data_IF_652188670655
#
_entry.id   IF_652188670655
#
_cell.length_a   1.000
_cell.length_b   1.000
_cell.length_c   1.000
_cell.angle_alpha   90.00
_cell.angle_beta   90.00
_cell.angle_gamma   90.00
#
_symmetry.space_group_name_H-M   'P 1'
#
loop_
_entity.id
_entity.type
_entity.pdbx_description
1 polymer ?
#
# COMPACT_ATOMS: atom_id res chain seq x y z
N UNK A 1 82.66 13.76 23.17
CA UNK A 1 81.73 12.58 24.07
C UNK A 1 80.34 12.89 23.71
N UNK A 2 79.80 12.35 23.26
CA UNK A 2 78.54 12.57 22.43
C UNK A 2 77.84 11.45 22.76
N UNK A 3 76.64 11.94 23.55
CA UNK A 3 75.80 10.86 24.02
C UNK A 3 74.59 10.64 23.00
N UNK A 4 74.38 9.61 22.62
CA UNK A 4 73.31 9.01 21.99
C UNK A 4 71.53 8.99 23.03
N UNK A 5 71.02 9.73 22.33
CA UNK A 5 69.86 9.78 23.13
C UNK A 5 69.06 8.25 22.15
N UNK A 6 68.67 7.49 22.89
CA UNK A 6 67.72 6.33 22.63
C UNK A 6 66.63 6.68 22.30
N UNK A 7 65.21 6.95 21.07
CA UNK A 7 64.38 7.30 21.14
C UNK A 7 63.23 5.58 21.38
N UNK A 8 62.89 5.79 22.16
CA UNK A 8 62.16 4.29 22.30
C UNK A 8 61.02 4.67 21.66
N UNK A 9 60.01 4.08 20.28
CA UNK A 9 58.76 4.63 19.95
C UNK A 9 58.20 3.68 20.75
N UNK A 10 57.18 4.01 21.60
CA UNK A 10 56.06 3.07 21.60
C UNK A 10 54.68 2.93 20.53
N UNK A 11 54.69 2.01 20.10
CA UNK A 11 53.39 1.84 18.97
C UNK A 11 52.33 1.49 19.59
N UNK A 12 51.51 2.62 19.76
CA UNK A 12 50.17 1.83 20.62
C UNK A 12 49.28 1.93 19.23
N UNK A 13 49.14 0.74 19.45
CA UNK A 13 48.01 -0.06 17.93
C UNK A 13 46.56 0.41 19.04
N UNK A 14 46.28 1.73 18.22
CA UNK A 14 44.52 1.82 18.57
C UNK A 14 43.52 0.70 18.37
N UNK A 15 43.32 -0.38 18.54
CA UNK A 15 42.99 -1.22 18.09
C UNK A 15 41.18 -0.46 17.90
N UNK A 16 40.93 -0.49 16.68
CA UNK A 16 39.19 0.39 16.48
C UNK A 16 38.65 -1.07 16.41
N UNK A 17 38.22 -1.66 17.50
CA UNK A 17 36.90 -2.52 17.30
C UNK A 17 36.00 -1.78 16.94
N UNK A 18 35.66 -1.95 15.67
CA UNK A 18 34.77 -2.05 15.36
C UNK A 18 33.35 -2.57 16.11
N UNK A 19 33.03 -2.12 17.27
CA UNK A 19 31.72 -2.97 17.63
C UNK A 19 30.43 -2.76 16.59
N UNK A 20 30.22 -3.23 15.17
CA UNK A 20 29.25 -2.92 14.97
C UNK A 20 27.99 -3.39 16.25
N UNK A 21 27.84 -2.26 16.56
CA UNK A 21 26.09 -2.14 17.04
C UNK A 21 25.24 -2.92 16.54
N UNK A 22 24.76 -3.94 16.84
CA UNK A 22 23.54 -4.88 16.19
C UNK A 22 22.81 -4.11 17.12
N UNK A 23 22.39 -3.23 16.18
CA UNK A 23 21.09 -2.71 16.89
C UNK A 23 19.76 -3.37 17.48
N UNK A 24 19.63 -3.13 18.74
CA UNK A 24 18.83 -3.91 19.57
C UNK A 24 17.35 -4.30 18.44
N UNK A 25 16.69 -5.27 18.24
CA UNK A 25 15.55 -5.49 17.37
C UNK A 25 14.75 -4.87 18.61
N UNK A 26 13.68 -4.14 17.90
CA UNK A 26 12.39 -3.51 18.19
C UNK A 26 11.62 -4.79 18.97
N UNK A 27 11.43 -4.40 20.12
CA UNK A 27 10.44 -5.15 21.32
C UNK A 27 9.12 -5.34 20.98
N UNK A 28 8.57 -4.43 19.43
CA UNK A 28 7.26 -4.90 19.33
C UNK A 28 7.61 -4.17 17.56
N UNK A 29 6.92 -4.67 16.51
CA UNK A 29 6.77 -4.49 15.22
C UNK A 29 5.23 -4.46 14.93
N UNK A 30 4.43 -3.07 14.80
CA UNK A 30 3.34 -2.60 14.26
C UNK A 30 3.10 -3.04 12.59
N UNK A 31 3.05 -3.61 12.09
CA UNK A 31 2.58 -3.85 10.39
C UNK A 31 1.08 -3.83 10.19
N UNK A 32 1.04 -3.09 9.27
CA UNK A 32 -0.55 -2.90 8.71
C UNK A 32 -0.55 -4.25 7.06
N UNK A 33 -1.79 -4.44 7.14
CA UNK A 33 -2.23 -5.00 6.07
C UNK A 33 -3.98 -4.89 5.73
N UNK A 34 -3.88 -5.33 4.38
CA UNK A 34 -4.96 -4.88 3.69
C UNK A 34 -5.72 -6.50 3.44
N UNK A 35 -7.23 -6.80 4.41
CA UNK A 35 -7.73 -7.93 3.50
C UNK A 35 -8.17 -7.94 2.52
N UNK A 36 -8.10 -9.81 1.94
CA UNK A 36 -9.35 -9.70 0.44
C UNK A 36 -9.21 -8.29 0.12
N UNK A 37 -9.03 -8.05 -1.58
CA UNK A 37 -9.22 -9.03 -2.29
C UNK A 37 -7.95 -9.93 -2.93
N UNK A 38 -6.52 -8.76 -2.37
CA UNK A 38 -4.98 -8.66 -3.49
C UNK A 38 -4.14 -8.79 -2.04
N UNK A 39 -3.60 -9.94 -1.42
CA UNK A 39 -2.62 -9.38 -0.61
C UNK A 39 -3.07 -10.96 0.44
N UNK A 40 -2.76 -12.44 -0.65
CA UNK A 40 -2.60 -13.72 -0.26
C UNK A 40 -1.76 -14.56 0.41
N UNK A 41 -0.35 -13.22 -0.12
CA UNK A 41 0.78 -13.45 0.97
C UNK A 41 0.84 -13.09 2.25
N UNK A 42 0.44 -11.94 2.24
CA UNK A 42 0.36 -11.38 3.73
C UNK A 42 -0.83 -11.85 4.57
N UNK A 43 -1.94 -11.96 4.00
CA UNK A 43 -2.90 -13.24 4.96
C UNK A 43 -2.22 -14.44 5.08
N UNK A 44 -1.77 -15.48 4.26
CA UNK A 44 -1.17 -16.86 4.33
C UNK A 44 0.20 -16.24 5.76
N UNK A 45 0.94 -15.28 5.51
CA UNK A 45 1.94 -14.84 6.38
C UNK A 45 1.52 -14.90 8.17
N UNK A 46 0.09 -14.02 8.26
CA UNK A 46 -0.59 -14.13 8.85
C UNK A 46 -0.69 -15.20 10.08
N UNK A 47 -2.31 -15.71 9.03
CA UNK A 47 -2.68 -16.98 9.46
C UNK A 47 -1.68 -18.28 9.78
N UNK A 48 -0.35 -18.14 9.10
CA UNK A 48 0.68 -19.27 10.00
C UNK A 48 1.54 -18.78 10.63
N UNK A 49 1.50 -17.60 11.03
CA UNK A 49 2.15 -16.74 12.17
C UNK A 49 3.88 -16.77 11.74
N UNK A 50 4.15 -16.76 10.46
CA UNK A 50 5.07 -17.06 10.25
C UNK A 50 6.17 -15.65 10.68
N UNK A 51 5.94 -14.34 10.27
CA UNK A 51 6.67 -13.13 11.23
C UNK A 51 6.81 -13.80 12.50
N UNK A 52 5.62 -14.03 13.00
CA UNK A 52 5.78 -14.36 14.77
C UNK A 52 6.99 -15.41 15.30
N UNK A 53 7.27 -16.19 14.15
CA UNK A 53 8.14 -17.55 14.47
C UNK A 53 9.50 -16.72 14.15
N UNK A 54 9.45 -16.46 13.07
CA UNK A 54 10.87 -15.84 12.65
C UNK A 54 11.64 -15.04 13.72
N UNK A 55 11.00 -14.16 14.51
CA UNK A 55 10.67 -13.13 15.62
C UNK A 55 10.67 -13.43 16.82
N UNK A 56 10.78 -14.62 17.02
CA UNK A 56 10.49 -15.09 18.38
C UNK A 56 11.81 -15.56 19.43
N UNK A 57 12.93 -15.64 18.29
CA UNK A 57 13.82 -16.00 19.13
C UNK A 57 14.67 -14.63 19.27
N UNK A 58 14.19 -13.25 18.80
CA UNK A 58 14.67 -11.82 19.52
C UNK A 58 13.82 -11.65 20.56
N UNK A 59 12.48 -11.98 20.80
CA UNK A 59 11.73 -11.69 21.62
C UNK A 59 10.84 -10.34 21.21
N UNK A 60 10.55 -10.13 19.76
CA UNK A 60 9.86 -8.97 19.35
C UNK A 60 8.48 -10.22 19.10
N UNK A 61 7.63 -8.71 19.49
CA UNK A 61 6.01 -9.02 19.71
C UNK A 61 5.91 -8.28 17.86
N UNK A 62 5.12 -9.47 17.04
CA UNK A 62 4.32 -8.82 15.89
C UNK A 62 2.70 -8.17 16.31
N UNK A 63 2.49 -6.67 15.90
CA UNK A 63 1.46 -6.73 16.21
C UNK A 63 0.63 -6.22 14.76
N UNK A 64 -0.70 -6.93 14.24
CA UNK A 64 -1.13 -6.41 13.25
C UNK A 64 -2.25 -5.41 13.04
N UNK A 65 -1.95 -4.71 11.81
CA UNK A 65 -3.43 -3.38 11.67
C UNK A 65 -3.60 -3.74 10.71
N UNK A 66 -5.28 -3.82 10.75
CA UNK A 66 -6.09 -3.79 9.32
C UNK A 66 -6.61 -2.09 8.91
N UNK A 67 -5.32 -1.36 7.59
CA UNK A 67 -5.41 -0.54 7.36
C UNK A 67 -5.77 -0.31 5.65
N UNK A 68 -7.01 -0.24 4.91
CA UNK A 68 -6.85 -0.35 4.09
C UNK A 68 -6.72 0.84 2.69
N UNK A 69 -6.52 2.31 3.34
CA UNK A 69 -5.78 3.00 2.70
C UNK A 69 -4.16 3.48 2.80
N UNK A 70 -3.51 2.70 1.53
CA UNK A 70 -2.01 3.76 1.56
C UNK A 70 -1.70 5.28 2.35
N UNK A 71 -3.07 6.03 2.02
CA UNK A 71 -2.80 7.34 2.82
C UNK A 71 -3.04 7.35 3.81
N UNK A 72 -3.99 6.94 4.94
CA UNK A 72 -4.11 6.26 6.79
C UNK A 72 -2.87 5.53 6.85
N UNK A 73 -2.17 4.77 6.21
CA UNK A 73 -0.97 3.99 6.32
C UNK A 73 0.02 5.16 6.66
N UNK A 74 0.44 5.88 5.72
CA UNK A 74 1.19 6.67 5.91
C UNK A 74 0.90 7.84 6.74
N UNK A 75 -0.01 8.13 7.06
CA UNK A 75 -0.23 8.93 8.45
C UNK A 75 0.06 8.00 9.71
N UNK A 76 -0.32 6.81 10.02
CA UNK A 76 0.15 6.08 10.87
C UNK A 76 1.45 5.90 11.21
N UNK A 77 2.24 5.84 9.63
CA UNK A 77 3.67 5.86 9.86
C UNK A 77 4.35 6.93 10.82
N UNK A 78 3.69 8.27 10.24
CA UNK A 78 4.02 9.63 10.64
C UNK A 78 3.56 10.04 12.24
N UNK A 79 2.64 9.57 12.55
CA UNK A 79 2.63 9.33 13.92
C UNK A 79 3.20 8.53 14.72
N UNK A 80 3.59 7.41 14.22
CA UNK A 80 5.35 6.84 14.95
C UNK A 80 4.06 5.46 15.22
N UNK A 81 2.79 5.00 14.82
CA UNK A 81 1.71 3.91 15.61
C UNK A 81 2.28 2.71 14.32
N UNK A 82 2.28 2.85 13.24
CA UNK A 82 3.30 1.71 12.15
C UNK A 82 4.41 1.47 12.01
N UNK A 83 4.68 0.75 11.80
CA UNK A 83 6.44 0.29 11.37
C UNK A 83 6.59 0.05 9.95
N UNK A 84 5.69 -0.72 9.49
CA UNK A 84 5.76 -1.66 8.24
C UNK A 84 4.57 -1.83 7.64
N UNK A 85 4.56 -0.86 6.33
CA UNK A 85 3.64 -1.65 5.67
C UNK A 85 3.47 -3.15 4.66
N UNK A 86 3.17 -3.99 4.82
CA UNK A 86 2.87 -4.72 4.24
C UNK A 86 2.69 -4.84 2.84
N UNK A 87 1.26 -3.54 2.55
CA UNK A 87 1.18 -3.64 1.19
C UNK A 87 0.75 -1.80 1.12
N UNK A 88 1.73 -1.51 0.30
CA UNK A 88 1.66 0.43 0.04
C UNK A 88 1.66 0.99 -1.79
N UNK A 89 0.54 1.51 -2.28
CA UNK A 89 1.03 1.45 -3.77
C UNK A 89 2.17 2.64 -3.56
N UNK A 90 2.98 2.72 -4.42
CA UNK A 90 3.61 3.77 -5.13
C UNK A 90 3.43 5.76 -4.62
N UNK A 91 1.66 5.84 -5.58
CA UNK A 91 1.41 6.92 -4.93
C UNK A 91 1.41 7.37 -3.85
N UNK A 92 0.74 6.53 -2.96
CA UNK A 92 0.85 7.17 -0.93
C UNK A 92 2.53 7.14 -0.49
N UNK A 93 2.98 6.43 -0.94
CA UNK A 93 4.74 6.62 -0.81
C UNK A 93 5.23 7.70 -1.34
N UNK A 94 5.09 8.49 -2.73
CA UNK A 94 4.89 9.80 -3.16
C UNK A 94 4.38 11.00 -2.08
N UNK A 95 3.48 10.56 -2.10
CA UNK A 95 2.63 11.40 -1.71
C UNK A 95 3.38 11.67 -0.06
N UNK A 96 3.44 10.73 0.86
CA UNK A 96 4.09 11.07 2.30
C UNK A 96 5.55 11.35 2.29
N UNK A 97 6.03 11.08 1.21
CA UNK A 97 7.60 11.65 1.33
C UNK A 97 7.89 13.01 0.90
N UNK A 98 7.14 13.42 0.12
CA UNK A 98 6.59 14.93 -0.95
C UNK A 98 6.04 15.66 0.48
N UNK A 99 5.26 14.58 1.79
CA UNK A 99 5.02 15.73 2.47
C UNK A 99 6.02 15.47 3.69
N UNK A 100 7.30 15.46 3.51
CA UNK A 100 7.91 15.24 4.38
C UNK A 100 8.24 13.93 5.61
N UNK A 101 7.19 13.32 5.20
CA UNK A 101 7.62 11.84 6.08
C UNK A 101 8.27 10.56 5.22
N UNK A 102 9.08 10.28 5.55
CA UNK A 102 10.31 9.15 4.95
C UNK A 102 9.84 7.74 5.12
N UNK A 103 9.37 7.51 4.34
CA UNK A 103 9.01 6.23 3.93
C UNK A 103 9.41 5.79 3.19
N UNK A 104 10.46 4.29 2.97
CA UNK A 104 11.23 3.81 2.41
C UNK A 104 10.63 2.16 1.74
N UNK A 105 10.74 2.16 0.39
CA UNK A 105 10.59 0.85 0.02
C UNK A 105 11.38 -0.30 0.23
N UNK A 106 11.13 -1.46 1.04
CA UNK A 106 11.99 -2.84 1.28
C UNK A 106 12.45 -3.54 0.17
N UNK A 107 10.80 -3.90 -0.28
CA UNK A 107 10.50 -4.64 -1.40
C UNK A 107 9.35 -4.43 -2.01
N UNK A 108 8.98 -5.40 -3.53
CA UNK A 108 8.27 -5.00 -4.09
C UNK A 108 7.27 -6.14 -3.91
N UNK A 109 6.25 -5.89 -3.64
CA UNK A 109 5.40 -6.94 -3.67
C UNK A 109 4.57 -7.48 -4.20
N UNK A 110 3.91 -6.65 -5.24
CA UNK A 110 3.15 -7.32 -6.64
C UNK A 110 3.08 -6.21 -7.77
N UNK A 111 2.81 -6.28 -9.01
CA UNK A 111 2.78 -5.74 -10.12
C UNK A 111 1.83 -6.46 -11.12
N UNK A 112 0.36 -5.93 -10.84
CA UNK A 112 -0.94 -6.79 -11.39
C UNK A 112 -1.22 -4.98 -12.17
N UNK A 113 -2.02 -4.80 -13.22
CA UNK A 113 -2.84 -4.06 -13.74
C UNK A 113 -3.78 -3.99 -14.22
N UNK A 114 -4.11 -5.54 -14.86
CA UNK A 114 -5.69 -5.77 -15.34
C UNK A 114 -6.53 -6.26 -14.19
N UNK A 115 -5.99 -6.24 -13.00
CA UNK A 115 -6.69 -6.58 -11.84
C UNK A 115 -7.67 -5.29 -11.29
N UNK A 116 -7.16 -4.25 -11.29
CA UNK A 116 -7.86 -3.28 -10.66
C UNK A 116 -8.64 -2.38 -12.10
N UNK A 117 -9.65 -2.22 -11.75
CA UNK A 117 -11.11 -2.13 -12.64
C UNK A 117 -12.32 -0.94 -12.46
N UNK A 118 -12.84 -0.30 -13.14
CA UNK A 118 -13.83 0.71 -12.83
C UNK A 118 -15.19 -0.67 -13.77
N UNK A 119 -15.71 -0.95 -12.61
CA UNK A 119 -16.88 -1.31 -13.09
C UNK A 119 -18.52 -0.63 -13.10
N UNK A 120 -19.17 -0.79 -13.96
CA UNK A 120 -20.12 -0.40 -13.92
C UNK A 120 -21.74 -1.28 -13.59
N UNK A 121 -22.51 -0.68 -13.70
CA UNK A 121 -24.02 -1.33 -13.37
C UNK A 121 -24.21 -2.73 -13.96
N UNK A 122 -25.07 -3.42 -13.69
CA UNK A 122 -25.64 -4.77 -14.65
C UNK A 122 -26.76 -4.51 -15.56
N UNK A 123 -26.39 -4.47 -17.38
CA UNK A 123 -27.21 -4.19 -17.93
C UNK A 123 -26.58 -2.91 -18.49
N UNK A 124 -25.44 -2.06 -17.76
CA UNK A 124 -25.17 -0.70 -18.75
C UNK A 124 -24.01 -1.12 -18.96
N UNK A 125 -23.33 -0.79 -20.42
CA UNK A 125 -22.15 -0.62 -21.43
C UNK A 125 -21.97 0.81 -21.35
N UNK A 126 -21.02 1.50 -20.52
CA UNK A 126 -20.65 2.27 -20.36
C UNK A 126 -19.25 2.56 -20.52
N UNK A 127 -18.95 3.70 -21.39
CA UNK A 127 -17.15 3.70 -21.55
C UNK A 127 -16.68 4.73 -20.42
N UNK A 128 -15.79 5.12 -20.54
CA UNK A 128 -14.86 6.13 -19.68
C UNK A 128 -15.38 7.49 -19.63
N UNK A 129 -16.04 8.12 -21.14
CA UNK A 129 -16.60 9.18 -21.23
C UNK A 129 -18.11 9.59 -20.57
N UNK A 130 -18.71 8.24 -20.40
CA UNK A 130 -20.27 7.86 -20.50
C UNK A 130 -20.06 8.50 -18.64
N UNK A 131 -18.59 8.20 -17.82
CA UNK A 131 -18.92 8.49 -16.43
C UNK A 131 -18.73 9.57 -15.95
N UNK A 132 -19.01 11.32 -17.18
CA UNK A 132 -19.63 12.42 -15.97
C UNK A 132 -20.58 12.63 -15.92
N UNK A 133 -20.18 13.02 -14.88
CA UNK A 133 -21.35 13.40 -14.02
C UNK A 133 -21.77 12.43 -12.70
N UNK A 134 -21.80 11.12 -13.46
CA UNK A 134 -22.28 9.90 -12.51
C UNK A 134 -21.00 9.91 -11.32
N UNK A 135 -22.12 9.32 -10.42
CA UNK A 135 -21.93 9.17 -9.12
C UNK A 135 -20.56 7.47 -8.60
N UNK A 136 -19.34 7.45 -8.58
CA UNK A 136 -18.20 7.02 -8.56
C UNK A 136 -18.06 5.95 -7.38
N UNK A 137 -18.26 4.86 -6.64
CA UNK A 137 -17.68 4.50 -5.73
C UNK A 137 -16.30 4.25 -5.21
N UNK A 138 -15.98 3.93 -4.62
CA UNK A 138 -14.20 3.30 -4.29
C UNK A 138 -13.20 3.80 -3.36
N UNK A 139 -12.36 3.21 -2.95
CA UNK A 139 -11.13 3.83 -1.86
C UNK A 139 -10.40 4.82 -2.29
N UNK A 140 -10.55 6.20 -1.63
CA UNK A 140 -9.54 7.20 -2.00
C UNK A 140 -8.33 7.18 -1.95
N UNK A 141 -7.37 7.62 -2.71
CA UNK A 141 -5.73 7.54 -2.00
C UNK A 141 -5.06 6.41 -2.47
N UNK A 142 -5.84 5.21 -2.92
CA UNK A 142 -5.50 3.65 -3.40
C UNK A 142 -5.21 3.70 -5.11
N UNK A 143 -4.60 2.76 -5.29
CA UNK A 143 -4.48 2.51 -7.08
C UNK A 143 -5.69 2.32 -8.14
N UNK A 144 -6.85 2.29 -7.03
CA UNK A 144 -7.98 2.46 -8.01
C UNK A 144 -8.00 3.33 -7.96
N UNK A 145 -7.81 4.83 -7.04
CA UNK A 145 -8.35 5.68 -7.65
C UNK A 145 -7.66 6.51 -8.55
N UNK A 146 -6.52 5.81 -8.02
CA UNK A 146 -5.32 6.09 -9.41
C UNK A 146 -5.89 5.70 -10.90
N UNK A 147 -6.61 4.44 -10.96
CA UNK A 147 -7.09 4.11 -12.21
C UNK A 147 -7.89 5.21 -12.78
N UNK A 148 -8.83 5.49 -11.81
CA UNK A 148 -9.91 5.94 -12.08
C UNK A 148 -9.49 7.69 -13.13
N UNK A 149 -8.76 8.05 -12.36
CA UNK A 149 -7.63 9.76 -12.30
C UNK A 149 -7.52 9.06 -13.73
N UNK A 150 -6.38 8.49 -13.98
CA UNK A 150 -5.36 8.40 -15.69
C UNK A 150 -6.84 7.77 -16.79
N UNK A 151 -7.89 7.00 -16.29
CA UNK A 151 -8.80 6.57 -17.21
C UNK A 151 -9.72 8.16 -17.67
N UNK A 152 -10.12 9.17 -16.66
CA UNK A 152 -10.97 10.43 -17.13
C UNK A 152 -9.65 11.20 -18.23
N UNK A 153 -8.17 11.31 -17.38
CA UNK A 153 -7.57 12.07 -17.73
C UNK A 153 -7.51 11.69 -19.79
N UNK A 154 -7.16 10.41 -19.86
CA UNK A 154 -7.07 9.95 -21.15
C UNK A 154 -8.34 10.70 -22.00
N UNK A 155 -9.34 10.69 -21.35
CA UNK A 155 -10.77 10.87 -22.37
C UNK A 155 -10.48 12.70 -21.82
N UNK A 156 -9.82 13.28 -21.46
CA UNK A 156 -9.76 14.97 -21.25
C UNK A 156 -10.70 15.51 -20.32
N UNK A 157 -10.73 14.16 -19.55
CA UNK A 157 -11.57 14.57 -18.10
C UNK A 157 -10.98 15.12 -16.98
N UNK A 158 -11.83 15.11 -15.93
CA UNK A 158 -10.83 16.02 -14.80
C UNK A 158 -11.30 14.59 -13.36
N UNK A 159 -11.13 14.83 -12.04
CA UNK A 159 -11.80 14.22 -11.18
C UNK A 159 -12.94 14.88 -10.60
N UNK A 160 -13.23 16.19 -11.34
CA UNK A 160 -14.04 17.07 -10.52
C UNK A 160 -15.16 17.09 -11.61
N UNK A 161 -15.08 16.11 -12.97
CA UNK A 161 -16.14 15.50 -13.68
C UNK A 161 -17.17 14.40 -13.53
N UNK A 162 -16.77 14.16 -12.17
CA UNK A 162 -17.45 12.62 -11.72
C UNK A 162 -17.53 12.74 -10.15
N UNK A 163 -18.82 12.67 -9.49
CA UNK A 163 -19.11 12.51 -8.15
C UNK A 163 -18.53 11.43 -7.48
N UNK A 164 -17.23 11.58 -6.68
CA UNK A 164 -16.66 10.23 -5.99
C UNK A 164 -16.86 10.40 -5.19
N UNK A 165 -17.79 9.19 -4.58
CA UNK A 165 -17.65 8.92 -2.91
C UNK A 165 -16.58 7.64 -2.53
N UNK A 166 -16.25 8.46 -1.48
CA UNK A 166 -15.48 7.37 -0.68
C UNK A 166 -15.77 6.62 0.29
N UNK A 167 -15.18 5.05 0.16
CA UNK A 167 -15.89 3.83 0.99
C UNK A 167 -14.79 2.95 0.67
N UNK A 168 -14.55 1.80 1.21
CA UNK A 168 -14.18 0.41 1.24
C UNK A 168 -14.35 -0.14 -0.30
N UNK A 169 -14.27 -1.20 -0.69
CA UNK A 169 -14.27 -2.09 -1.58
C UNK A 169 -15.60 -2.89 -1.61
N UNK A 170 -15.62 -3.71 -0.54
CA UNK A 170 -16.72 -4.43 -0.02
C UNK A 170 -18.03 -3.11 0.17
N UNK A 171 -18.25 -2.68 0.45
CA UNK A 171 -19.12 -1.19 0.91
C UNK A 171 -19.29 -0.64 -1.05
N UNK A 172 -18.20 -0.51 -1.63
CA UNK A 172 -18.76 0.17 -3.14
C UNK A 172 -19.51 -0.69 -3.61
N UNK A 173 -18.81 -2.51 -4.16
CA UNK A 173 -19.61 -3.16 -4.65
C UNK A 173 -21.27 -3.37 -4.07
N UNK A 174 -21.34 -3.48 -2.81
CA UNK A 174 -22.58 -3.55 -2.06
C UNK A 174 -23.65 -2.18 -2.75
N UNK A 175 -22.60 -0.90 -2.86
CA UNK A 175 -23.44 0.15 -3.67
C UNK A 175 -23.97 0.44 -4.67
N UNK A 176 -23.04 -0.62 -5.31
CA UNK A 176 -23.24 -0.57 -7.05
C UNK A 176 -24.33 -1.55 -7.24
N UNK A 177 -24.14 -2.92 -6.55
CA UNK A 177 -25.41 -4.04 -6.28
C UNK A 177 -26.95 -3.06 -5.79
N UNK A 178 -26.56 -2.25 -4.93
CA UNK A 178 -28.06 -1.80 -4.53
C UNK A 178 -28.84 -0.29 -5.47
N UNK A 179 -27.36 -0.07 -6.91
CA UNK A 179 -27.93 0.87 -7.68
C UNK A 179 -27.90 2.44 -7.15
N UNK A 180 -26.76 2.44 -5.80
CA UNK A 180 -26.67 3.70 -5.29
C UNK A 180 -25.51 4.20 -5.68
N UNK A 181 -24.52 3.95 -6.71
CA UNK A 181 -23.67 4.19 -7.34
C UNK A 181 -23.70 3.49 -8.83
N UNK A 182 -23.17 4.74 -9.68
CA UNK A 182 -23.40 4.18 -11.36
C UNK A 182 -21.86 3.04 -11.54
N UNK A 183 -20.99 3.41 -10.76
CA UNK A 183 -19.65 2.62 -11.08
C UNK A 183 -18.92 2.77 -9.43
N UNK A 184 -18.35 1.17 -9.40
CA UNK A 184 -17.45 1.49 -7.87
C UNK A 184 -16.22 0.57 -8.61
N UNK A 185 -15.10 1.13 -7.94
CA UNK A 185 -13.81 0.87 -7.81
C UNK A 185 -13.22 -0.80 -7.29
N UNK A 186 -13.37 -1.33 -7.94
CA UNK A 186 -13.33 -2.63 -7.47
C UNK A 186 -11.54 -3.47 -8.19
N UNK A 187 -11.21 -4.66 -7.75
CA UNK A 187 -9.78 -5.16 -7.85
C UNK A 187 -10.29 -6.55 -7.68
N UNK A 188 -9.43 -7.46 -8.79
CA UNK A 188 -9.21 -8.98 -8.22
C UNK A 188 -10.64 -9.72 -8.37
N UNK A 189 -11.10 -10.42 -7.30
CA UNK A 189 -11.87 -11.20 -6.84
C UNK A 189 -13.15 -10.58 -6.82
N UNK A 190 -13.12 -9.34 -6.71
CA UNK A 190 -14.24 -8.20 -6.55
C UNK A 190 -14.96 -8.48 -7.62
N UNK A 191 -14.01 -7.53 -8.57
CA UNK A 191 -13.99 -7.68 -10.23
C UNK A 191 -14.70 -8.90 -10.70
N UNK A 192 -14.12 -10.25 -10.60
CA UNK A 192 -15.43 -11.35 -10.86
C UNK A 192 -16.45 -11.85 -10.54
N UNK A 193 -16.64 -11.01 -8.87
CA UNK A 193 -18.03 -11.57 -7.90
C UNK A 193 -18.81 -10.50 -9.16
N UNK A 194 -18.48 -9.41 -9.10
CA UNK A 194 -19.49 -8.34 -9.82
C UNK A 194 -19.80 -8.91 -11.11
N UNK A 195 -18.67 -8.99 -12.19
CA UNK A 195 -18.95 -9.82 -13.61
C UNK A 195 -20.09 -10.96 -13.45
N UNK A 196 -19.69 -11.85 -12.27
CA UNK A 196 -20.82 -13.05 -12.25
C UNK A 196 -22.06 -12.61 -11.62
N UNK A 197 -22.41 -11.37 -10.87
CA UNK A 197 -23.70 -10.37 -11.24
C UNK A 197 -24.37 -10.46 -12.09
N UNK A 198 -23.45 -10.02 -13.77
CA UNK A 198 -23.98 -9.13 -14.73
C UNK A 198 -23.52 -7.80 -15.12
N UNK A 199 -22.71 -7.46 -13.68
CA UNK A 199 -21.88 -6.22 -14.02
C UNK A 199 -20.75 -5.86 -15.19
N UNK A 200 -20.69 -4.82 -15.84
CA UNK A 200 -19.33 -5.04 -16.97
C UNK A 200 -18.60 -3.89 -16.31
N UNK A 201 -16.98 -4.27 -17.19
CA UNK A 201 -16.13 -3.75 -16.79
C UNK A 201 -16.05 -2.61 -17.91
N UNK A 202 -15.97 -1.64 -17.22
CA UNK A 202 -15.75 -0.17 -18.00
C UNK A 202 -14.16 0.06 -18.58
N UNK A 203 -13.15 -0.23 -17.33
CA UNK A 203 -11.46 0.05 -18.03
C UNK A 203 -11.35 -0.97 -16.94
N UNK A 204 -9.81 -1.31 -17.51
CA UNK A 204 -9.00 -0.99 -16.19
C UNK A 204 -7.52 -0.80 -15.82
N UNK A 205 -6.29 -0.87 -15.48
CA UNK A 205 -5.70 -0.32 -15.12
C UNK A 205 -4.57 -0.62 -16.39
N UNK A 206 -4.55 -1.34 -17.13
CA UNK A 206 -4.08 -2.07 -17.92
C UNK A 206 -4.04 -1.06 -19.64
N UNK A 207 -5.64 -0.34 -19.32
CA UNK A 207 -6.10 0.11 -20.89
C UNK A 207 -5.43 1.79 -20.63
#
# INVERSE_FOLDING_TARGET
MKQLAKVTMVATIFGLGMNAALADMPKVINIAYVKAPFNIQNMVMKDQQLLEKAFEKHGTKIVWHTISSGAKQTQAMAAGSLDVSAVMNTASLLAANGAGNKVVIVNGVAHPADVFAIVGKKGQKLSVKDLKGKKIAGPRGTVLHQTLVAALVKEGMTAKDVQFVSMDQPSAMSALMAGHVDAALLAASAVVKAQNQGCEVITTAKD
#
